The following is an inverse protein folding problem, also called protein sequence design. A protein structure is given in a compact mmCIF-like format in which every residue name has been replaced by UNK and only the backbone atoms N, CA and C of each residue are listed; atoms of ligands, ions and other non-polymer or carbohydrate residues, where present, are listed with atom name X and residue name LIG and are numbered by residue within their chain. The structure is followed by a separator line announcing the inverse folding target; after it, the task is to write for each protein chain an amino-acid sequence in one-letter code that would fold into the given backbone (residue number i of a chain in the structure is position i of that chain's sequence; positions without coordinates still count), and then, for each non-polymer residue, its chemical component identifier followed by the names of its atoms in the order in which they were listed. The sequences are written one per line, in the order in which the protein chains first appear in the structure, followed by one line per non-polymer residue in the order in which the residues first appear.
data_IF_485458383810
#
_entry.id   IF_485458383810
#
_cell.length_a   1.000
_cell.length_b   1.000
_cell.length_c   1.000
_cell.angle_alpha   90.00
_cell.angle_beta   90.00
_cell.angle_gamma   90.00
#
_symmetry.space_group_name_H-M   'P 1'
#
loop_
_entity.id
_entity.type
_entity.pdbx_description
1 polymer ?
#
# COMPACT_ATOMS: atom_id res chain seq x y z
N UNK A 1 19.68 -3.48 24.29
CA UNK A 1 20.49 -4.03 23.18
C UNK A 1 19.21 -4.71 22.11
N UNK A 2 19.11 -3.52 20.62
CA UNK A 2 18.41 -3.57 20.19
C UNK A 2 18.66 -4.80 18.89
N UNK A 3 17.74 -5.65 19.03
CA UNK A 3 17.82 -6.75 17.93
C UNK A 3 18.29 -6.80 16.73
N UNK A 4 18.88 -6.90 15.93
CA UNK A 4 19.15 -6.67 14.42
C UNK A 4 17.53 -7.04 13.65
N UNK A 5 17.53 -6.07 13.34
CA UNK A 5 15.82 -6.30 12.14
C UNK A 5 16.60 -6.37 10.91
N UNK A 6 15.94 -7.78 10.68
CA UNK A 6 16.01 -8.80 9.46
C UNK A 6 15.65 -8.09 8.30
N UNK A 7 15.76 -6.73 7.88
CA UNK A 7 15.42 -6.51 6.65
C UNK A 7 14.81 -7.27 5.61
N UNK A 8 13.05 -7.10 5.33
CA UNK A 8 12.53 -7.85 4.35
C UNK A 8 13.82 -8.57 3.08
N UNK A 9 13.88 -8.92 2.59
CA UNK A 9 14.62 -9.10 0.79
C UNK A 9 13.55 -8.12 0.23
N UNK A 10 13.74 -6.97 -0.29
CA UNK A 10 13.51 -6.21 -1.20
C UNK A 10 13.17 -7.19 -2.76
N UNK A 11 12.21 -7.98 -2.53
CA UNK A 11 12.32 -8.77 -4.03
C UNK A 11 11.07 -8.02 -4.80
N UNK A 12 11.73 -7.57 -6.05
CA UNK A 12 10.86 -7.03 -7.56
C UNK A 12 9.64 -8.06 -7.30
N UNK A 13 8.41 -7.44 -7.68
CA UNK A 13 7.06 -8.32 -8.41
C UNK A 13 7.12 -8.98 -9.39
N UNK A 14 8.12 -8.31 -10.31
CA UNK A 14 8.29 -9.15 -11.71
C UNK A 14 9.15 -10.24 -11.48
N UNK A 15 9.96 -10.28 -10.27
CA UNK A 15 11.00 -11.54 -9.96
C UNK A 15 10.02 -12.28 -9.17
N UNK A 16 9.17 -11.92 -8.60
CA UNK A 16 8.42 -12.74 -7.57
C UNK A 16 6.69 -13.23 -8.36
N UNK A 17 6.61 -12.57 -9.07
CA UNK A 17 4.97 -13.29 -9.88
C UNK A 17 5.11 -12.83 -11.18
N UNK A 18 5.96 -12.66 -12.51
CA UNK A 18 6.90 -13.11 -13.18
C UNK A 18 5.21 -13.20 -14.10
N UNK A 19 4.56 -14.25 -14.63
CA UNK A 19 3.11 -14.72 -15.75
C UNK A 19 2.17 -13.88 -14.88
N UNK A 20 1.85 -14.15 -13.86
CA UNK A 20 0.93 -14.32 -12.71
C UNK A 20 0.44 -12.32 -12.95
N UNK A 21 1.52 -12.05 -12.77
CA UNK A 21 1.59 -9.93 -12.46
C UNK A 21 1.33 -9.42 -14.41
N UNK A 22 2.04 -10.49 -15.11
CA UNK A 22 1.07 -9.83 -16.47
C UNK A 22 -0.01 -9.95 -16.67
N UNK A 23 -0.72 -11.28 -16.61
CA UNK A 23 -1.66 -11.18 -16.70
C UNK A 23 -2.81 -10.50 -15.87
N UNK A 24 -2.76 -10.25 -14.73
CA UNK A 24 -3.34 -9.47 -13.87
C UNK A 24 -3.49 -8.12 -14.56
N UNK A 25 -2.02 -7.57 -14.41
CA UNK A 25 -2.21 -5.99 -15.56
C UNK A 25 -2.90 -6.17 -16.91
N UNK A 26 -2.85 -6.91 -17.88
CA UNK A 26 -3.47 -7.20 -18.87
C UNK A 26 -4.88 -7.39 -18.89
N UNK A 27 -5.62 -7.97 -17.73
CA UNK A 27 -6.93 -8.30 -17.46
C UNK A 27 -7.27 -6.92 -16.92
N UNK A 28 -6.89 -6.02 -16.67
CA UNK A 28 -7.32 -4.75 -15.99
C UNK A 28 -8.32 -5.28 -14.67
N UNK A 29 -8.39 -6.38 -13.84
CA UNK A 29 -9.13 -6.60 -12.80
C UNK A 29 -9.47 -5.28 -11.78
N UNK A 30 -8.16 -4.44 -11.53
CA UNK A 30 -8.08 -3.31 -10.39
C UNK A 30 -8.10 -1.80 -11.10
N UNK A 31 -8.52 -0.80 -10.51
CA UNK A 31 -8.53 0.38 -11.19
C UNK A 31 -7.40 0.99 -11.95
N UNK A 32 -5.60 0.31 -11.24
CA UNK A 32 -5.00 1.04 -11.19
C UNK A 32 -4.01 -0.45 -11.44
N UNK A 33 -2.80 0.13 -12.19
CA UNK A 33 -1.62 -0.72 -12.10
C UNK A 33 -1.05 -1.15 -10.66
N UNK A 34 -1.30 -0.38 -9.73
CA UNK A 34 -0.55 0.01 -8.48
C UNK A 34 -0.61 -1.06 -7.44
N UNK A 35 -2.18 -1.56 -7.09
CA UNK A 35 -3.30 -2.06 -6.56
C UNK A 35 -2.74 -3.55 -6.12
N UNK A 36 -2.00 -4.20 -7.32
CA UNK A 36 -1.57 -5.52 -7.23
C UNK A 36 -0.26 -5.53 -6.73
N UNK A 37 1.00 -4.74 -7.36
CA UNK A 37 2.09 -4.53 -7.00
C UNK A 37 2.01 -3.60 -5.38
N UNK A 38 1.40 -3.48 -4.87
CA UNK A 38 1.32 -3.03 -3.45
C UNK A 38 1.17 -4.74 -2.74
N UNK A 39 0.32 -5.27 -3.09
CA UNK A 39 -0.37 -6.54 -2.36
C UNK A 39 0.31 -7.37 -2.05
N UNK A 40 -0.03 -7.84 -0.88
CA UNK A 40 0.68 -8.53 0.18
C UNK A 40 0.12 -10.12 0.06
N UNK A 41 1.21 -10.73 -0.08
CA UNK A 41 0.63 -12.55 -0.05
C UNK A 41 0.66 -12.87 0.84
N UNK A 42 -0.29 -13.80 0.35
CA UNK A 42 -1.27 -14.36 2.41
C UNK A 42 -0.85 -15.69 2.46
N UNK A 43 0.66 -16.04 1.51
CA UNK A 43 1.27 -17.34 2.07
C UNK A 43 2.61 -16.82 0.71
N UNK A 44 3.54 -18.03 0.48
CA UNK A 44 5.17 -17.95 0.04
C UNK A 44 4.30 -17.80 -1.52
N UNK A 45 5.06 -16.89 -2.16
CA UNK A 45 4.80 -16.94 -3.81
C UNK A 45 4.84 -17.66 -4.69
N UNK A 46 5.83 -18.63 -4.28
CA UNK A 46 6.04 -20.18 -4.82
C UNK A 46 4.56 -21.01 -4.87
N UNK A 47 4.44 -21.19 -3.56
CA UNK A 47 2.90 -21.81 -3.57
C UNK A 47 1.88 -21.06 -4.14
N UNK A 48 1.58 -19.55 -4.73
CA UNK A 48 0.69 -19.17 -5.30
C UNK A 48 1.01 -19.49 -6.62
N UNK A 49 2.46 -18.98 -7.05
CA UNK A 49 2.65 -19.75 -8.61
C UNK A 49 1.96 -21.13 -8.86
N UNK A 50 2.63 -21.83 -8.11
CA UNK A 50 1.74 -23.03 -7.97
C UNK A 50 0.40 -23.61 -8.73
N UNK A 51 -0.35 -22.91 -7.33
CA UNK A 51 -1.40 -22.91 -7.09
C UNK A 51 -2.05 -22.22 -8.67
N UNK A 52 -1.48 -21.24 -9.02
CA UNK A 52 -1.84 -20.57 -10.42
C UNK A 52 -1.83 -21.22 -11.45
N UNK A 53 -0.53 -21.68 -11.88
CA UNK A 53 -0.54 -22.59 -12.86
C UNK A 53 -1.34 -23.53 -13.00
N UNK A 54 -1.95 -24.62 -11.73
CA UNK A 54 -2.98 -25.67 -12.00
C UNK A 54 -4.10 -25.07 -12.08
N UNK A 55 -4.70 -23.86 -11.83
CA UNK A 55 -6.08 -23.37 -11.68
C UNK A 55 -6.32 -22.38 -12.93
N UNK A 56 -5.78 -21.85 -13.71
CA UNK A 56 -5.79 -21.19 -14.85
C UNK A 56 -6.08 -22.02 -15.64
N UNK A 57 -5.61 -23.68 -15.50
CA UNK A 57 -6.66 -24.42 -16.85
C UNK A 57 -7.82 -25.07 -16.90
N UNK A 58 -8.18 -24.61 -15.45
CA UNK A 58 -9.76 -24.90 -15.61
C UNK A 58 -10.65 -24.06 -15.96
N UNK A 59 -11.70 -24.47 -16.64
CA UNK A 59 -12.46 -23.49 -17.18
C UNK A 59 -13.44 -22.48 -16.60
N UNK A 60 -13.59 -22.90 -15.55
CA UNK A 60 -14.00 -21.86 -14.45
C UNK A 60 -13.25 -21.03 -13.57
N UNK A 61 -11.93 -21.24 -14.16
CA UNK A 61 -10.89 -19.97 -13.63
C UNK A 61 -11.18 -18.44 -13.90
N UNK A 62 -11.58 -17.72 -12.83
CA UNK A 62 -11.48 -16.44 -12.40
C UNK A 62 -10.10 -15.91 -11.43
N UNK A 63 -9.64 -15.35 -12.49
CA UNK A 63 -7.80 -14.37 -12.03
C UNK A 63 -8.61 -13.39 -10.61
N UNK A 64 -9.75 -12.72 -10.82
CA UNK A 64 -10.27 -12.40 -9.92
C UNK A 64 -10.18 -12.55 -8.23
N UNK A 65 -11.06 -13.46 -8.08
CA UNK A 65 -11.44 -14.58 -7.22
C UNK A 65 -10.22 -15.17 -6.67
N UNK A 66 -9.18 -15.62 -7.68
CA UNK A 66 -8.09 -15.78 -7.50
C UNK A 66 -6.71 -15.31 -6.67
N UNK A 67 -7.02 -13.55 -7.31
CA UNK A 67 -5.81 -12.57 -6.35
C UNK A 67 -6.63 -12.69 -4.77
N UNK A 68 -8.20 -12.61 -4.99
CA UNK A 68 -8.47 -11.79 -3.46
C UNK A 68 -8.15 -13.24 -2.78
N UNK A 69 -8.14 -14.22 -3.08
CA UNK A 69 -8.17 -15.17 -2.36
C UNK A 69 -6.52 -15.60 -1.58
N UNK A 70 -5.50 -14.71 -2.80
CA UNK A 70 -4.13 -15.24 -2.30
C UNK A 70 -3.17 -13.70 -1.67
N UNK A 71 -4.06 -12.79 -2.09
CA UNK A 71 -3.70 -11.12 -1.60
C UNK A 71 -4.79 -10.52 -0.80
N UNK A 72 -3.77 -10.07 0.43
CA UNK A 72 -4.54 -8.56 0.92
C UNK A 72 -4.09 -7.16 0.08
N UNK A 73 -5.37 -7.19 -0.58
CA UNK A 73 -4.91 -5.97 -1.38
C UNK A 73 -4.88 -4.40 -0.56
N UNK A 74 -4.20 -3.68 -1.02
CA UNK A 74 -4.30 -2.17 0.40
C UNK A 74 -5.69 -1.90 0.12
N UNK A 75 -5.76 -0.99 1.20
CA UNK A 75 -6.76 -0.22 1.69
C UNK A 75 -6.96 1.02 0.53
N UNK A 76 -8.75 1.33 0.47
CA UNK A 76 -8.83 2.30 -0.57
C UNK A 76 -9.19 3.68 0.61
N UNK A 77 -8.22 4.12 0.98
CA UNK A 77 -8.56 5.22 1.78
C UNK A 77 -9.41 5.86 1.73
N UNK A 78 -9.20 6.51 0.12
CA UNK A 78 -10.15 7.66 -0.31
C UNK A 78 -11.46 7.74 0.27
N UNK A 79 -12.37 6.56 0.56
CA UNK A 79 -13.57 5.97 -0.12
C UNK A 79 -14.30 6.70 1.40
N UNK A 80 -13.85 6.75 2.68
CA UNK A 80 -15.13 6.97 4.01
C UNK A 80 -14.69 8.18 4.64
N UNK A 81 -13.72 9.34 4.23
CA UNK A 81 -13.68 10.57 4.62
C UNK A 81 -14.68 11.57 3.58
N UNK A 82 -16.15 11.45 4.00
CA UNK A 82 -17.25 12.56 3.69
C UNK A 82 -16.86 13.88 3.68
N UNK A 83 -16.70 14.92 3.08
CA UNK A 83 -16.61 16.09 3.04
C UNK A 83 -17.76 16.74 4.17
N UNK A 84 -17.80 17.08 5.25
CA UNK A 84 -18.45 18.04 6.35
C UNK A 84 -18.79 19.01 5.87
N UNK A 85 -20.03 19.42 5.47
CA UNK A 85 -20.63 20.96 5.00
C UNK A 85 -20.41 22.04 5.91
N UNK A 86 -19.78 23.43 5.28
CA UNK A 86 -19.59 24.69 5.75
C UNK A 86 -18.50 24.37 7.07
N UNK A 87 -17.31 23.24 7.18
CA UNK A 87 -16.04 23.66 7.47
C UNK A 87 -15.16 24.74 7.38
N UNK A 88 -14.67 25.16 7.98
CA UNK A 88 -13.01 25.86 7.52
C UNK A 88 -12.26 24.80 6.93
N UNK A 89 -11.60 25.79 5.79
CA UNK A 89 -10.08 24.85 5.09
C UNK A 89 -9.18 24.28 6.19
N UNK A 90 -8.87 24.66 7.16
CA UNK A 90 -8.08 24.72 8.55
C UNK A 90 -8.58 23.67 9.04
N UNK A 91 -9.96 23.57 9.81
CA UNK A 91 -10.79 22.62 10.19
C UNK A 91 -10.59 21.22 9.35
N UNK A 92 -11.17 21.40 8.21
CA UNK A 92 -10.50 20.66 7.51
C UNK A 92 -9.76 19.68 7.08
N UNK A 93 -8.38 20.57 6.95
CA UNK A 93 -7.15 19.80 6.87
C UNK A 93 -6.64 19.28 8.82
N UNK A 94 -6.91 20.09 9.80
CA UNK A 94 -6.47 18.96 10.78
C UNK A 94 -7.19 18.30 10.69
N UNK A 95 -8.31 17.81 10.64
CA UNK A 95 -9.09 16.22 10.17
C UNK A 95 -8.59 15.40 8.96
N UNK A 96 -8.12 15.74 8.25
CA UNK A 96 -7.25 15.20 7.18
C UNK A 96 -5.68 14.24 7.67
N UNK A 97 -5.23 14.66 8.81
CA UNK A 97 -3.52 14.82 9.52
C UNK A 97 -3.88 13.37 9.89
N UNK A 98 -4.86 12.91 10.56
CA UNK A 98 -4.62 11.28 11.42
C UNK A 98 -4.87 10.38 9.97
N UNK A 99 -6.14 10.89 8.84
CA UNK A 99 -6.17 10.04 7.73
C UNK A 99 -5.13 10.12 6.89
N UNK A 100 -3.99 10.30 6.75
CA UNK A 100 -3.09 10.33 5.69
C UNK A 100 -2.02 10.11 7.07
N UNK A 101 -1.95 9.71 7.63
CA UNK A 101 -0.90 8.95 8.45
C UNK A 101 -0.86 7.38 8.46
N UNK A 102 0.79 7.15 7.91
CA UNK A 102 0.98 5.63 7.14
C UNK A 102 2.53 4.94 8.53
N UNK A 103 1.77 3.90 8.90
CA UNK A 103 3.07 3.09 9.37
C UNK A 103 3.63 2.27 8.56
N UNK A 104 4.90 1.53 7.92
CA UNK A 104 5.20 0.71 7.32
C UNK A 104 6.58 -0.19 8.45
N UNK A 105 5.42 -0.86 8.61
CA UNK A 105 6.30 -1.74 9.06
C UNK A 105 6.92 -3.16 8.40
N UNK A 106 8.19 -3.95 8.42
CA UNK A 106 8.37 -4.89 8.09
C UNK A 106 7.36 -6.20 7.50
N UNK A 107 7.08 -6.54 6.78
CA UNK A 107 6.31 -7.26 5.84
C UNK A 107 7.45 -8.32 4.80
N UNK A 108 6.10 -9.53 4.95
CA UNK A 108 7.12 -10.54 4.48
C UNK A 108 6.82 -10.43 2.33
N UNK A 109 7.83 -10.82 1.95
CA UNK A 109 7.48 -10.10 0.08
C UNK A 109 6.53 -9.15 -0.40
N UNK A 110 6.32 -8.31 0.81
CA UNK A 110 5.77 -6.44 0.63
C UNK A 110 6.83 -5.30 -0.26
N UNK A 111 6.48 -5.22 -1.34
CA UNK A 111 6.69 -3.72 -1.54
C UNK A 111 7.39 -2.69 -1.03
N UNK A 112 6.49 -2.49 0.36
CA UNK A 112 6.66 -1.49 1.28
C UNK A 112 7.98 -1.20 2.03
N UNK A 113 8.90 -0.68 1.70
CA UNK A 113 10.04 -0.29 2.36
C UNK A 113 9.64 -0.48 4.06
N UNK A 114 10.42 -1.01 5.18
CA UNK A 114 10.35 -0.83 6.16
C UNK A 114 10.93 0.99 7.15
N UNK A 115 10.16 1.13 8.01
CA UNK A 115 10.49 2.53 8.58
C UNK A 115 10.11 1.80 9.54
N UNK A 116 10.85 3.11 10.74
CA UNK A 116 10.77 3.35 11.97
C UNK A 116 9.59 3.79 12.73
N UNK A 117 9.22 4.86 11.97
CA UNK A 117 8.38 5.87 12.54
C UNK A 117 7.08 6.18 11.26
N UNK A 118 5.90 6.44 12.48
CA UNK A 118 4.99 6.63 11.27
C UNK A 118 5.13 7.94 10.42
N UNK A 119 4.69 8.12 9.26
CA UNK A 119 4.69 9.23 8.12
C UNK A 119 3.44 9.45 7.59
N UNK A 120 3.40 10.76 7.48
CA UNK A 120 2.30 11.51 6.17
C UNK A 120 2.25 11.04 4.43
N UNK A 121 1.25 10.63 3.81
CA UNK A 121 1.57 10.15 2.55
C UNK A 121 0.26 11.31 2.17
N UNK A 122 0.76 11.44 0.87
CA UNK A 122 -0.11 12.62 -0.09
C UNK A 122 -1.77 12.33 0.13
N UNK A 123 -1.99 11.06 0.01
CA UNK A 123 -3.26 10.52 0.18
C UNK A 123 -3.73 10.00 -1.49
N UNK A 124 -4.79 9.20 -1.20
CA UNK A 124 -5.39 8.39 -2.31
C UNK A 124 -4.92 6.99 -2.27
N UNK A 125 -3.89 6.99 -3.73
CA UNK A 125 -3.58 5.83 -4.11
C UNK A 125 -1.89 5.47 -3.46
N UNK A 126 -1.43 7.14 -2.97
CA UNK A 126 -0.04 6.53 -2.97
C UNK A 126 -0.08 6.63 -0.89
N UNK A 127 0.48 5.07 -0.59
CA UNK A 127 0.75 4.59 0.63
C UNK A 127 1.85 4.96 1.32
N UNK A 128 2.97 5.21 0.11
CA UNK A 128 4.52 4.97 0.80
C UNK A 128 4.69 6.38 1.10
N UNK A 129 6.26 6.40 1.66
CA UNK A 129 6.47 7.99 2.34
C UNK A 129 7.37 8.63 0.38
N UNK A 130 6.69 10.02 0.28
CA UNK A 130 7.33 10.51 -0.65
C UNK A 130 8.35 11.80 -0.42
N UNK A 131 9.30 11.75 -0.92
CA UNK A 131 10.66 12.50 -0.23
C UNK A 131 10.26 14.08 0.00
N UNK A 132 10.05 14.64 -1.70
CA UNK A 132 9.87 15.96 -1.88
C UNK A 132 8.39 16.56 -0.99
N UNK A 133 7.51 15.79 -0.96
CA UNK A 133 6.15 15.98 -1.15
C UNK A 133 5.84 15.72 0.54
N UNK A 134 6.86 15.10 1.36
CA UNK A 134 7.22 15.30 3.20
C UNK A 134 7.78 16.93 3.21
N UNK A 135 8.37 17.33 2.86
CA UNK A 135 8.82 18.39 3.02
C UNK A 135 7.70 19.56 3.08
N UNK A 136 6.76 19.92 1.85
CA UNK A 136 6.12 20.54 2.38
C UNK A 136 4.50 20.30 3.20
N UNK A 137 4.42 18.96 3.58
CA UNK A 137 3.59 18.72 4.15
C UNK A 137 4.52 18.85 5.66
N UNK A 138 5.75 18.94 6.13
CA UNK A 138 6.18 19.08 7.55
C UNK A 138 5.82 20.56 7.46
N UNK A 139 6.28 21.21 6.58
CA UNK A 139 5.73 22.41 7.14
C UNK A 139 4.50 23.00 7.03
N UNK A 140 3.46 22.09 6.77
CA UNK A 140 1.75 22.55 7.13
C UNK A 140 1.75 21.44 8.71
N UNK A 141 2.58 20.65 9.15
CA UNK A 141 2.34 20.19 10.27
C UNK A 141 2.94 21.00 11.01
N UNK A 142 4.37 21.58 10.70
CA UNK A 142 4.75 22.58 12.02
C UNK A 142 3.54 23.82 12.08
N UNK A 143 2.78 24.47 10.53
CA UNK A 143 2.11 25.96 10.98
C UNK A 143 0.60 25.29 11.89
N UNK A 144 0.59 24.05 11.83
CA UNK A 144 -0.52 23.58 12.93
C UNK A 144 -0.29 22.82 14.35
N UNK A 145 1.21 22.96 14.63
CA UNK A 145 1.99 22.83 15.56
C UNK A 145 2.07 21.54 16.14
N UNK A 146 1.66 20.47 15.13
CA UNK A 146 2.02 19.23 15.16
C UNK A 146 3.25 18.74 14.74
N UNK A 147 4.40 19.12 15.73
CA UNK A 147 6.12 18.66 15.87
C UNK A 147 6.14 17.83 16.20
N UNK A 148 5.53 16.78 17.21
CA UNK A 148 6.19 15.89 17.41
C UNK A 148 5.62 14.77 16.01
N UNK A 149 5.34 15.18 14.71
CA UNK A 149 4.86 14.04 13.88
C UNK A 149 6.00 14.49 12.74
N UNK A 150 7.36 15.69 12.82
CA UNK A 150 8.19 15.64 12.36
C UNK A 150 9.36 15.55 12.56
N UNK A 151 9.62 14.73 14.16
CA UNK A 151 10.72 14.80 14.94
C UNK A 151 10.91 12.63 15.03
#
# INVERSE_FOLDING_TARGET
MTKPQTVPSLVDPEQLYGALLTEVQLARIFPDEKTFTDAIPRQDPAQILADFEAARRAPDFDLTTFVCSHFDLPPCVSADFAPVDGLRIEQHIEKLWPLLQRSAPAREYGTLIPLPHPYIVPGGRFNEFFYWDSYFTMLGLQASGRVQEIE
#
